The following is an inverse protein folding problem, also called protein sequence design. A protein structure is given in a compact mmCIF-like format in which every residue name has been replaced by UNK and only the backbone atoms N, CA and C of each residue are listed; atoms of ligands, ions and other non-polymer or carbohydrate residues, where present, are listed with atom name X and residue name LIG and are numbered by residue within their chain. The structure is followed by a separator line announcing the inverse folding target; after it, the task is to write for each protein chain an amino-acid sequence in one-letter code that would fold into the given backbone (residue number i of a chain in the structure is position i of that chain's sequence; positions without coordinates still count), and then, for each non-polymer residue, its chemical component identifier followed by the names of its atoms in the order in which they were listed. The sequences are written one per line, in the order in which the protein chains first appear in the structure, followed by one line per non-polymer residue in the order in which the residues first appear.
data_IF_056698265962
#
_entry.id   IF_056698265962
#
_cell.length_a   1.000
_cell.length_b   1.000
_cell.length_c   1.000
_cell.angle_alpha   90.00
_cell.angle_beta   90.00
_cell.angle_gamma   90.00
#
_symmetry.space_group_name_H-M   'P 1'
#
loop_
_entity.id
_entity.type
_entity.pdbx_description
1 polymer ?
#
# COMPACT_ATOMS: atom_id res chain seq x y z
N UNK A 1 -17.76 0.77 -6.38
CA UNK A 1 -17.47 0.15 -4.72
C UNK A 1 -18.19 -0.31 -3.81
N UNK A 2 -18.25 -1.79 -3.56
CA UNK A 2 -18.95 -3.38 -2.89
C UNK A 2 -18.54 -2.37 -1.24
N UNK A 3 -19.84 -2.00 -0.53
CA UNK A 3 -19.57 -1.67 0.86
C UNK A 3 -19.53 -2.79 2.25
N UNK A 4 -17.96 -3.13 2.24
CA UNK A 4 -17.29 -3.88 3.09
C UNK A 4 -18.22 -3.83 4.69
N UNK A 5 -18.64 -4.91 4.99
CA UNK A 5 -19.12 -4.82 6.36
C UNK A 5 -17.75 -5.20 7.48
N UNK A 6 -18.24 -4.42 8.06
CA UNK A 6 -17.01 -4.80 9.26
C UNK A 6 -17.56 -5.96 10.41
N UNK A 7 -16.27 -7.01 9.98
CA UNK A 7 -16.83 -8.24 10.39
C UNK A 7 -16.83 -8.17 12.16
N UNK A 8 -16.24 -7.06 12.83
CA UNK A 8 -16.24 -7.33 14.04
C UNK A 8 -16.93 -6.28 14.54
N UNK A 9 -17.80 -5.32 14.30
CA UNK A 9 -18.57 -4.50 14.65
C UNK A 9 -19.81 -4.49 14.14
N UNK A 10 -20.17 -4.89 12.58
CA UNK A 10 -21.37 -5.03 11.78
C UNK A 10 -21.70 -3.91 11.05
N UNK A 11 -21.27 -2.60 10.97
CA UNK A 11 -21.33 -1.20 10.77
C UNK A 11 -21.06 -1.30 9.11
N UNK A 12 -21.64 -1.04 8.54
CA UNK A 12 -21.29 -0.52 7.33
C UNK A 12 -21.05 1.22 6.61
N UNK A 13 -19.23 1.29 7.02
CA UNK A 13 -19.34 2.31 6.62
C UNK A 13 -17.92 2.43 5.77
N UNK A 14 -17.45 3.37 4.83
CA UNK A 14 -16.61 3.37 3.60
C UNK A 14 -15.24 3.18 4.62
N UNK A 15 -13.96 2.50 4.26
CA UNK A 15 -12.96 1.79 4.89
C UNK A 15 -12.60 3.10 4.86
N UNK A 16 -11.76 3.64 5.64
CA UNK A 16 -10.24 4.80 5.97
C UNK A 16 -9.39 3.92 5.66
N UNK A 17 -8.82 4.63 4.75
CA UNK A 17 -7.17 4.41 4.50
C UNK A 17 -6.22 5.02 5.38
N UNK A 18 -5.88 4.13 5.98
CA UNK A 18 -4.49 4.65 7.40
C UNK A 18 -3.12 4.44 6.33
N UNK A 19 -2.31 5.28 6.91
CA UNK A 19 -1.05 5.55 6.50
C UNK A 19 -1.19 5.94 5.02
N UNK A 20 -1.93 7.00 4.27
CA UNK A 20 -2.03 7.44 3.40
C UNK A 20 -0.53 8.09 3.10
N UNK A 21 0.07 8.86 4.05
CA UNK A 21 1.19 9.42 4.12
C UNK A 21 2.49 8.30 3.71
N UNK A 22 2.32 6.95 3.51
CA UNK A 22 2.95 6.34 2.64
C UNK A 22 3.06 6.31 1.16
N UNK A 23 2.11 6.56 0.53
CA UNK A 23 2.28 6.31 -0.94
C UNK A 23 3.22 7.50 -1.09
N UNK A 24 2.88 8.59 -0.98
CA UNK A 24 4.44 9.70 -1.74
C UNK A 24 5.93 8.72 -0.97
N UNK A 25 6.13 8.42 0.02
CA UNK A 25 7.47 7.89 0.61
C UNK A 25 7.31 6.80 -0.14
N UNK A 26 6.59 5.96 -0.66
CA UNK A 26 6.98 4.08 -1.38
C UNK A 26 7.31 4.97 -3.26
N UNK A 27 6.11 6.26 -3.25
CA UNK A 27 6.68 6.97 -4.99
C UNK A 27 8.41 7.28 -4.74
N UNK A 28 8.79 8.14 -3.51
CA UNK A 28 10.35 8.71 -3.19
C UNK A 28 11.00 7.32 -3.70
N UNK A 29 10.64 6.08 -2.81
CA UNK A 29 11.92 5.09 -2.82
C UNK A 29 11.69 4.38 -4.24
N UNK A 30 10.55 4.58 -4.74
CA UNK A 30 10.67 3.84 -6.02
C UNK A 30 11.42 4.96 -7.08
N UNK A 31 11.77 6.30 -7.02
CA UNK A 31 12.51 7.22 -7.68
C UNK A 31 14.24 6.31 -8.12
N UNK A 32 14.22 5.52 -6.55
CA UNK A 32 15.43 5.25 -6.89
C UNK A 32 15.39 3.99 -8.14
N UNK A 33 15.02 3.26 -7.64
CA UNK A 33 15.03 1.83 -8.68
C UNK A 33 14.33 2.35 -9.90
N UNK A 34 13.92 2.94 -10.53
CA UNK A 34 13.82 3.42 -11.73
C UNK A 34 14.36 4.52 -12.48
N UNK A 35 15.43 5.23 -11.64
CA UNK A 35 16.30 6.11 -12.39
C UNK A 35 17.56 4.71 -12.72
N UNK A 36 17.81 3.81 -11.58
CA UNK A 36 18.76 2.65 -12.07
C UNK A 36 18.20 1.44 -13.48
N UNK A 37 17.19 1.40 -13.37
CA UNK A 37 16.23 0.62 -14.64
C UNK A 37 16.16 1.29 -15.80
N UNK A 38 16.06 2.82 -15.75
CA UNK A 38 16.51 3.59 -17.05
C UNK A 38 17.77 4.04 -17.37
N UNK A 39 18.98 3.60 -16.29
CA UNK A 39 20.50 3.39 -17.02
C UNK A 39 20.63 1.55 -17.04
N UNK A 40 19.62 1.17 -17.49
CA UNK A 40 20.14 -0.18 -18.06
C UNK A 40 20.41 -1.45 -17.18
N UNK A 41 20.08 -1.28 -15.87
CA UNK A 41 20.80 -2.82 -15.00
C UNK A 41 19.44 -3.51 -14.27
N UNK A 42 18.92 -3.72 -15.44
CA UNK A 42 17.54 -4.60 -15.34
C UNK A 42 17.53 -5.96 -14.70
N UNK A 43 18.69 -6.55 -14.42
CA UNK A 43 18.35 -7.85 -13.61
C UNK A 43 18.34 -7.70 -12.07
N UNK A 44 19.28 -6.72 -11.43
CA UNK A 44 19.58 -6.32 -10.15
C UNK A 44 18.55 -5.88 -9.46
N UNK A 45 17.50 -4.55 -10.08
CA UNK A 45 16.60 -4.07 -9.98
C UNK A 45 15.07 -4.54 -9.57
N UNK A 46 15.11 -5.52 -10.57
CA UNK A 46 13.77 -6.63 -10.47
C UNK A 46 12.98 -6.95 -9.03
N UNK A 47 14.32 -7.64 -8.03
CA UNK A 47 13.94 -7.81 -6.35
C UNK A 47 13.79 -6.93 -5.43
N UNK A 48 14.45 -5.57 -5.73
CA UNK A 48 14.07 -4.23 -5.00
C UNK A 48 12.67 -3.37 -5.66
N UNK A 49 12.66 -3.88 -6.63
CA UNK A 49 10.98 -3.30 -7.32
C UNK A 49 9.86 -4.20 -6.61
N UNK A 50 9.60 -5.15 -7.10
CA UNK A 50 8.85 -6.10 -6.68
C UNK A 50 8.79 -5.93 -5.05
N UNK A 51 9.66 -6.00 -4.22
CA UNK A 51 10.32 -6.05 -2.50
C UNK A 51 8.94 -4.69 -2.31
N UNK A 52 9.47 -3.57 -2.95
CA UNK A 52 8.98 -1.96 -2.38
C UNK A 52 7.41 -2.13 -2.89
N UNK A 53 7.06 -2.94 -4.20
CA UNK A 53 5.82 -2.66 -4.78
C UNK A 53 4.99 -4.08 -3.76
N UNK A 54 5.53 -4.93 -3.06
CA UNK A 54 4.94 -5.65 -1.83
C UNK A 54 4.74 -4.77 -0.55
N UNK A 55 5.68 -4.41 -0.23
CA UNK A 55 5.80 -3.07 1.21
C UNK A 55 4.45 -2.14 1.08
N UNK A 56 4.47 -1.77 -0.11
CA UNK A 56 3.49 -0.65 -0.71
C UNK A 56 1.89 -1.41 -0.28
N UNK A 57 1.85 -2.20 -0.63
CA UNK A 57 0.69 -3.08 -0.98
C UNK A 57 0.06 -3.24 0.63
N UNK A 58 1.36 -3.79 0.70
CA UNK A 58 0.96 -4.12 2.48
C UNK A 58 1.36 -2.49 3.64
N UNK A 59 1.93 -1.44 3.20
CA UNK A 59 1.57 -0.09 4.09
C UNK A 59 0.11 0.30 4.05
N UNK A 60 -0.30 0.04 2.81
CA UNK A 60 -1.82 0.77 2.49
C UNK A 60 -2.54 -0.28 3.71
N UNK A 61 -3.22 -0.11 4.57
CA UNK A 61 -3.97 -0.65 5.21
C UNK A 61 -4.94 0.22 5.39
N UNK A 62 -6.72 -0.88 4.83
CA UNK A 62 -7.66 -0.10 4.84
C UNK A 62 -8.34 -0.64 6.35
N UNK A 63 -9.03 0.36 7.55
CA UNK A 63 -8.95 0.27 8.69
C UNK A 63 -10.37 0.27 8.94
N UNK A 64 -11.46 0.27 9.29
CA UNK A 64 -12.79 0.19 9.70
C UNK A 64 -13.21 1.50 9.90
N UNK A 65 -13.68 2.56 9.95
CA UNK A 65 -13.69 3.99 10.59
C UNK A 65 -14.58 4.28 11.75
N UNK A 66 -15.18 2.93 12.50
CA UNK A 66 -15.89 3.01 13.91
C UNK A 66 -14.94 2.30 14.90
N UNK A 67 -14.78 1.19 14.28
CA UNK A 67 -13.57 -0.02 15.57
C UNK A 67 -12.15 0.31 15.34
N UNK A 68 -11.22 1.09 14.11
CA UNK A 68 -10.47 1.35 14.03
C UNK A 68 -9.60 -0.20 13.80
N UNK A 69 -10.12 -1.07 13.22
CA UNK A 69 -9.86 -2.66 13.02
C UNK A 69 -9.56 -2.78 11.17
N UNK A 70 -8.54 -3.40 11.25
CA UNK A 70 -7.85 -3.96 9.73
C UNK A 70 -9.35 -4.81 9.26
N UNK A 71 -9.68 -4.00 8.18
CA UNK A 71 -10.25 -4.77 7.14
C UNK A 71 -9.57 -5.49 6.16
N UNK A 72 -9.32 -6.48 6.43
CA UNK A 72 -8.70 -7.84 5.45
C UNK A 72 -9.73 -7.76 4.31
#
# INVERSE_FOLDING_TARGET
MHPHKCAYCGHTDRPVLKNLWMIPVTLLVWLVPVAFLSHGYWPFFLLPAIAITIWSLIAVKRECARCGRRLL
#
